data_IF_187688547285
#
_entry.id   IF_187688547285
#
_cell.length_a   1.000
_cell.length_b   1.000
_cell.length_c   1.000
_cell.angle_alpha   90.00
_cell.angle_beta   90.00
_cell.angle_gamma   90.00
#
_symmetry.space_group_name_H-M   'P 1'
#
loop_
_entity.id
_entity.type
_entity.pdbx_description
1 polymer ?
#
# COMPACT_ATOMS: atom_id res chain seq x y z
N UNK A 1 -14.70 17.50 18.77
CA UNK A 1 -14.20 17.80 16.99
C UNK A 1 -13.23 16.78 17.01
N UNK A 2 -13.49 16.13 15.92
CA UNK A 2 -13.27 14.70 15.24
C UNK A 2 -11.82 14.67 14.62
N UNK A 3 -10.73 13.69 14.75
CA UNK A 3 -9.67 13.42 14.00
C UNK A 3 -9.62 13.91 12.54
N UNK A 4 -8.95 14.63 11.70
CA UNK A 4 -8.63 13.65 10.31
C UNK A 4 -7.16 13.05 10.29
N UNK A 5 -7.15 12.69 9.03
CA UNK A 5 -6.17 12.11 8.54
C UNK A 5 -5.46 12.33 7.12
N UNK A 6 -4.38 12.38 7.30
CA UNK A 6 -2.84 12.73 6.10
C UNK A 6 -3.65 11.81 4.54
N UNK A 7 -3.09 11.64 3.39
CA UNK A 7 -2.93 10.90 2.25
C UNK A 7 -2.59 9.35 2.49
N UNK A 8 -1.64 9.48 3.21
CA UNK A 8 -1.43 8.26 3.82
C UNK A 8 -1.32 7.79 5.29
N UNK A 9 -2.73 8.18 5.68
CA UNK A 9 -3.40 7.54 6.55
C UNK A 9 -2.37 7.87 8.32
N UNK A 10 -1.97 9.17 8.60
CA UNK A 10 -1.31 9.89 9.41
C UNK A 10 -2.12 10.66 10.27
N UNK A 11 -2.77 10.11 11.72
CA UNK A 11 -3.76 10.43 12.05
C UNK A 11 -3.13 12.28 12.61
N UNK A 12 -4.38 13.31 12.29
CA UNK A 12 -3.94 14.70 12.70
C UNK A 12 -4.89 14.97 13.55
N UNK A 13 -4.70 15.00 15.01
CA UNK A 13 -5.44 14.82 16.43
C UNK A 13 -5.80 16.16 16.46
N UNK A 14 -7.14 16.20 16.58
CA UNK A 14 -7.84 17.63 16.67
C UNK A 14 -7.82 18.60 18.32
N UNK A 15 -8.00 19.42 18.65
CA UNK A 15 -7.34 19.86 19.60
C UNK A 15 -8.73 18.97 20.91
N UNK A 16 -8.09 18.76 22.19
CA UNK A 16 -9.03 18.06 23.04
C UNK A 16 -9.23 16.63 22.46
N UNK A 17 -9.14 16.24 21.15
CA UNK A 17 -9.49 14.81 21.06
C UNK A 17 -8.18 14.07 21.53
N UNK A 18 -8.69 12.52 21.94
CA UNK A 18 -8.15 11.85 22.83
C UNK A 18 -7.24 11.88 23.54
N UNK A 19 -8.05 12.48 24.83
CA UNK A 19 -7.89 13.17 25.90
C UNK A 19 -7.46 11.44 26.32
N UNK A 20 -6.49 10.70 27.13
CA UNK A 20 -6.24 9.84 27.71
C UNK A 20 -5.79 8.81 26.93
N UNK A 21 -5.65 8.98 25.71
CA UNK A 21 -5.31 7.99 24.35
C UNK A 21 -4.32 8.49 23.13
N UNK A 22 -3.78 9.78 23.69
CA UNK A 22 -3.18 10.71 22.73
C UNK A 22 -1.51 10.17 22.25
N UNK A 23 -0.81 9.51 23.66
CA UNK A 23 -0.08 8.98 23.57
C UNK A 23 0.16 7.73 22.63
N UNK A 24 -0.91 6.91 22.85
CA UNK A 24 -1.40 5.86 22.19
C UNK A 24 -1.31 6.29 20.56
N UNK A 25 -1.87 7.19 20.34
CA UNK A 25 -2.24 7.84 19.11
C UNK A 25 -1.11 8.00 18.11
N UNK A 26 -0.19 9.06 19.25
CA UNK A 26 1.12 9.62 18.60
C UNK A 26 2.37 8.38 18.73
N UNK A 27 2.09 7.27 19.42
CA UNK A 27 2.90 6.21 18.84
C UNK A 27 2.95 5.38 18.14
N UNK A 28 1.39 5.10 17.62
CA UNK A 28 1.21 5.13 15.92
C UNK A 28 1.24 5.68 14.84
N UNK A 29 1.86 7.03 14.95
CA UNK A 29 1.84 8.06 13.91
C UNK A 29 3.74 7.80 13.96
N UNK A 30 4.02 7.82 14.97
CA UNK A 30 5.95 7.41 14.72
C UNK A 30 6.00 6.34 14.14
N UNK A 31 5.31 5.14 14.33
CA UNK A 31 5.62 3.66 14.08
C UNK A 31 4.87 3.82 12.58
N UNK A 32 4.09 4.53 12.53
CA UNK A 32 3.98 4.59 10.67
C UNK A 32 4.49 5.55 10.05
N UNK A 33 4.96 6.56 10.48
CA UNK A 33 6.29 6.98 10.06
C UNK A 33 7.34 6.15 9.71
N UNK A 34 8.02 5.92 10.46
CA UNK A 34 9.08 4.63 10.24
C UNK A 34 8.59 3.31 9.04
N UNK A 35 7.51 3.33 8.90
CA UNK A 35 7.00 2.12 7.91
C UNK A 35 7.08 3.24 6.78
N UNK A 36 6.34 4.03 6.53
CA UNK A 36 6.71 4.89 5.31
C UNK A 36 7.91 5.23 4.74
N UNK A 37 8.78 5.37 5.65
CA UNK A 37 10.52 5.76 5.65
C UNK A 37 11.31 4.72 4.70
N UNK A 38 10.65 3.03 5.51
CA UNK A 38 11.88 2.37 5.59
C UNK A 38 11.10 0.65 5.28
N UNK A 39 9.63 0.55 5.76
CA UNK A 39 9.24 -0.39 5.40
C UNK A 39 8.76 -1.51 4.51
N UNK A 40 8.66 -2.82 4.41
CA UNK A 40 8.57 -3.53 3.42
C UNK A 40 7.25 -4.24 3.50
N UNK A 41 6.50 -4.02 2.47
CA UNK A 41 5.15 -5.19 2.35
C UNK A 41 5.13 -6.24 1.25
N UNK A 42 4.60 -7.39 1.92
CA UNK A 42 4.99 -8.84 0.81
C UNK A 42 3.26 -8.35 0.43
N UNK A 43 2.95 -8.36 -1.20
CA UNK A 43 1.71 -8.14 -1.67
C UNK A 43 1.57 -9.38 -2.39
N UNK A 44 0.75 -10.15 -2.14
CA UNK A 44 0.34 -11.52 -2.65
C UNK A 44 -0.67 -11.67 -4.50
N UNK A 45 -0.80 -11.80 -5.43
CA UNK A 45 -1.61 -11.36 -6.34
C UNK A 45 -2.77 -12.46 -6.68
N UNK A 46 -2.27 -13.52 -6.40
CA UNK A 46 -2.88 -14.41 -6.25
C UNK A 46 -4.61 -14.72 -5.51
N UNK A 47 -4.26 -13.82 -4.35
CA UNK A 47 -5.20 -14.10 -3.41
C UNK A 47 -6.28 -13.22 -4.04
N UNK A 48 -6.49 -12.31 -4.58
CA UNK A 48 -7.36 -11.58 -5.54
C UNK A 48 -7.89 -12.62 -6.44
N UNK A 49 -7.68 -14.12 -6.65
CA UNK A 49 -8.45 -14.86 -7.64
C UNK A 49 -7.57 -15.49 -9.11
N UNK A 50 -8.12 -16.55 -9.74
CA UNK A 50 -6.96 -16.94 -11.04
C UNK A 50 -7.84 -15.95 -11.96
N UNK A 51 -6.57 -16.24 -12.74
CA UNK A 51 -6.66 -14.86 -13.99
C UNK A 51 -6.47 -13.50 -14.25
N UNK A 52 -6.57 -13.03 -15.02
CA UNK A 52 -7.06 -11.26 -14.84
C UNK A 52 -7.51 -10.52 -13.98
N UNK A 53 -7.13 -9.87 -13.08
CA UNK A 53 -7.93 -9.59 -12.16
C UNK A 53 -6.61 -8.30 -11.34
N UNK A 54 -7.41 -7.43 -10.64
CA UNK A 54 -7.01 -6.08 -9.91
C UNK A 54 -7.00 -6.56 -8.53
N UNK A 55 -5.51 -5.72 -7.99
CA UNK A 55 -5.34 -6.17 -6.48
C UNK A 55 -5.00 -4.26 -6.07
N UNK A 56 -5.96 -3.58 -5.39
CA UNK A 56 -5.61 -2.70 -4.85
C UNK A 56 -4.62 -2.65 -3.63
N UNK A 57 -3.56 -1.67 -3.82
CA UNK A 57 -2.88 -1.27 -2.48
C UNK A 57 -3.67 -0.51 -2.03
N UNK A 58 -3.79 -0.33 -0.65
CA UNK A 58 -4.43 0.62 0.72
C UNK A 58 -3.98 1.48 2.06
N UNK A 59 -4.83 1.94 1.92
CA UNK A 59 -4.15 3.03 2.88
C UNK A 59 -5.12 2.87 4.10
N UNK A 60 -4.70 2.53 5.44
CA UNK A 60 -5.32 2.31 6.73
C UNK A 60 -5.28 3.45 7.55
N UNK A 61 -6.32 4.44 7.69
CA UNK A 61 -6.10 5.85 8.49
C UNK A 61 -5.90 4.76 9.90
N UNK A 62 -5.24 5.84 10.66
CA UNK A 62 -5.05 5.22 12.10
C UNK A 62 -4.17 4.44 12.49
N UNK A 63 -3.86 3.41 11.03
CA UNK A 63 -3.29 1.98 11.44
C UNK A 63 -2.05 1.56 10.42
N UNK A 64 -1.80 0.60 10.77
CA UNK A 64 -0.32 0.48 9.81
C UNK A 64 -0.85 -0.81 8.81
N UNK A 65 -1.99 -1.34 8.65
CA UNK A 65 -2.10 -2.19 7.71
C UNK A 65 -2.34 -1.75 6.61
N UNK A 66 -2.52 -0.91 6.03
CA UNK A 66 -2.54 -0.66 4.46
C UNK A 66 -1.09 -1.07 3.87
N UNK A 67 -1.01 -1.47 2.67
CA UNK A 67 -0.38 -2.01 1.91
C UNK A 67 0.40 -1.26 0.99
N UNK A 68 0.01 0.31 1.31
CA UNK A 68 0.41 1.48 0.43
C UNK A 68 1.33 1.56 1.17
N UNK A 69 1.28 1.99 2.60
CA UNK A 69 1.57 2.59 3.38
C UNK A 69 3.14 2.37 3.85
N UNK A 70 4.13 1.44 2.84
CA UNK A 70 4.96 0.59 3.11
C UNK A 70 6.39 1.05 1.78
N UNK A 71 7.63 1.82 2.46
CA UNK A 71 8.39 2.10 1.23
C UNK A 71 8.83 0.89 0.24
N UNK A 72 9.07 -0.01 0.49
CA UNK A 72 9.37 -0.85 -0.40
C UNK A 72 8.37 -1.71 -0.29
N UNK A 73 7.71 -2.30 -1.47
CA UNK A 73 6.54 -3.10 -2.22
C UNK A 73 6.92 -4.46 -3.00
N UNK A 74 6.94 -5.77 -2.11
CA UNK A 74 7.18 -6.99 -2.99
C UNK A 74 5.93 -7.52 -3.67
N UNK A 75 5.90 -7.66 -4.74
CA UNK A 75 4.67 -8.00 -5.28
C UNK A 75 5.07 -9.66 -5.75
N UNK A 76 3.83 -9.96 -5.25
CA UNK A 76 4.72 -11.96 -5.48
C UNK A 76 4.52 -12.71 -3.67
N UNK A 77 5.82 -13.40 -3.74
CA UNK A 77 5.81 -13.82 -2.51
C UNK A 77 7.84 -13.75 -1.92
N UNK A 78 7.93 -14.26 -0.99
CA UNK A 78 9.58 -14.09 -0.79
C UNK A 78 10.15 -15.12 -2.11
N UNK A 79 9.59 -16.38 -2.08
CA UNK A 79 9.82 -17.43 -3.22
C UNK A 79 8.98 -16.85 -4.26
N UNK A 80 9.09 -16.83 -5.02
CA UNK A 80 8.32 -16.33 -6.63
C UNK A 80 6.71 -17.46 -6.58
N UNK A 81 6.20 -16.43 -6.55
CA UNK A 81 4.64 -16.55 -6.97
C UNK A 81 4.52 -17.16 -7.98
N UNK A 82 4.34 -18.33 -8.60
CA UNK A 82 3.24 -18.12 -10.06
C UNK A 82 1.98 -17.96 -10.12
N UNK A 83 1.85 -17.09 -11.02
CA UNK A 83 0.44 -16.44 -11.20
C UNK A 83 -0.53 -17.07 -12.30
N UNK A 84 -1.27 -17.03 -12.27
CA UNK A 84 -1.96 -18.07 -13.57
C UNK A 84 -2.86 -16.57 -14.01
N UNK A 85 -2.54 -15.38 -14.44
CA UNK A 85 -3.21 -14.42 -15.36
C UNK A 85 -2.22 -13.35 -15.26
N UNK A 86 -2.35 -12.13 -15.79
CA UNK A 86 -1.95 -10.96 -15.86
C UNK A 86 -3.03 -10.19 -14.90
N UNK A 87 -2.01 -9.61 -13.96
CA UNK A 87 -2.29 -8.86 -12.89
C UNK A 87 -2.25 -7.57 -12.88
N UNK A 88 -3.00 -6.84 -12.45
CA UNK A 88 -3.25 -5.29 -12.37
C UNK A 88 -2.75 -4.92 -11.15
N UNK A 89 -2.26 -4.00 -10.09
CA UNK A 89 -1.99 -3.59 -9.40
C UNK A 89 -2.21 -1.92 -8.90
N UNK A 90 -2.87 -1.44 -8.14
CA UNK A 90 -3.65 -0.20 -8.50
C UNK A 90 -2.86 0.77 -7.13
N UNK A 91 -2.42 1.72 -7.16
CA UNK A 91 -2.24 3.19 -5.88
C UNK A 91 -3.14 3.76 -5.66
N UNK A 92 -3.64 4.58 -4.45
CA UNK A 92 -4.94 5.42 -4.13
C UNK A 92 -4.15 6.66 -5.06
N UNK A 93 -5.37 7.49 -5.15
CA UNK A 93 -4.78 8.71 -5.22
C UNK A 93 -4.05 9.73 -4.39
N UNK A 94 -3.33 10.78 -4.60
CA UNK A 94 -3.09 11.69 -3.63
C UNK A 94 -1.81 11.10 -2.44
N UNK A 95 -1.38 9.71 -3.04
CA UNK A 95 -0.14 9.48 -2.10
C UNK A 95 1.42 10.51 -2.42
N UNK A 96 1.33 10.69 -1.62
CA UNK A 96 2.28 12.15 -1.58
C UNK A 96 4.04 11.34 -0.82
N UNK A 97 4.77 9.97 -1.87
CA UNK A 97 5.39 9.38 -1.70
C UNK A 97 6.15 8.58 -2.98
N UNK A 98 7.09 7.96 -2.71
CA UNK A 98 7.62 6.99 -4.30
C UNK A 98 8.18 5.57 -2.96
N UNK A 99 7.98 4.30 -4.29
CA UNK A 99 8.05 3.05 -3.35
C UNK A 99 9.38 2.46 -4.10
N UNK A 100 10.25 1.48 -3.72
CA UNK A 100 10.76 0.85 -4.41
C UNK A 100 9.85 -0.84 -4.66
N UNK A 101 9.53 -1.04 -5.80
CA UNK A 101 8.84 -2.33 -6.17
C UNK A 101 9.54 -3.21 -6.69
N UNK A 102 9.45 -4.69 -6.03
CA UNK A 102 9.90 -5.67 -6.64
C UNK A 102 9.24 -6.83 -7.22
N UNK A 103 9.10 -7.03 -8.81
CA UNK A 103 8.26 -7.71 -9.15
C UNK A 103 9.00 -9.31 -8.71
N UNK A 104 8.36 -10.07 -7.81
CA UNK A 104 8.60 -11.80 -7.28
C UNK A 104 7.67 -12.56 -7.95
N UNK A 105 7.29 -12.38 -8.92
CA UNK A 105 6.25 -13.24 -9.20
C UNK A 105 7.01 -14.39 -10.62
N UNK A 106 6.21 -15.57 -10.96
CA UNK A 106 6.67 -16.18 -12.39
C UNK A 106 5.37 -17.01 -12.96
N UNK A 107 6.12 -17.08 -13.94
CA UNK A 107 5.06 -17.27 -15.19
C UNK A 107 5.29 -16.61 -16.50
N UNK A 108 4.20 -16.90 -17.65
CA UNK A 108 4.44 -15.85 -18.93
C UNK A 108 3.50 -15.31 -18.45
N UNK A 109 3.20 -14.36 -17.68
CA UNK A 109 1.71 -13.25 -17.60
C UNK A 109 3.14 -12.19 -17.21
N UNK A 110 1.74 -10.48 -17.18
CA UNK A 110 2.52 -9.44 -16.88
C UNK A 110 2.05 -9.20 -15.49
N UNK A 111 2.22 -8.34 -15.57
CA UNK A 111 1.69 -7.33 -13.52
C UNK A 111 2.16 -5.90 -14.17
N UNK A 112 0.82 -5.09 -14.22
CA UNK A 112 0.69 -3.42 -14.45
C UNK A 112 0.20 -3.12 -13.35
N UNK A 113 1.55 -2.16 -13.34
CA UNK A 113 1.58 -1.13 -11.70
C UNK A 113 1.11 0.62 -12.24
N UNK A 114 -0.74 0.70 -11.77
CA UNK A 114 -1.03 1.95 -12.44
C UNK A 114 -1.97 2.62 -10.98
N UNK A 115 -2.58 3.95 -11.47
CA UNK A 115 -3.39 4.72 -10.43
C UNK A 115 -4.84 4.23 -10.54
N UNK A 116 -5.41 4.06 -8.93
CA UNK A 116 -6.86 3.17 -9.19
C UNK A 116 -7.51 4.02 -10.37
N UNK A 117 -7.62 5.03 -10.38
CA UNK A 117 -8.41 5.71 -11.45
C UNK A 117 -7.76 7.06 -12.21
N UNK A 118 -7.77 7.28 -13.15
CA UNK A 118 -7.50 8.25 -14.18
C UNK A 118 -6.73 7.91 -15.36
N UNK A 119 -6.21 8.64 -16.09
CA UNK A 119 -5.27 8.83 -17.35
C UNK A 119 -3.89 8.53 -17.30
N UNK A 120 -3.39 8.21 -15.72
CA UNK A 120 -1.90 8.23 -16.02
C UNK A 120 -1.16 7.42 -16.47
N UNK A 121 0.23 7.62 -16.43
CA UNK A 121 1.07 6.45 -16.97
C UNK A 121 0.89 5.27 -15.97
N UNK A 122 1.15 3.81 -16.71
CA UNK A 122 1.58 2.88 -16.59
C UNK A 122 2.74 1.99 -16.73
N UNK A 123 2.73 1.12 -15.43
CA UNK A 123 4.23 0.48 -15.63
C UNK A 123 3.76 -1.12 -15.89
N UNK A 124 4.33 -1.53 -16.91
CA UNK A 124 4.32 -3.17 -16.85
C UNK A 124 5.45 -4.10 -16.70
N UNK A 125 5.62 -5.25 -15.89
CA UNK A 125 6.30 -5.86 -15.71
C UNK A 125 6.36 -7.32 -16.65
N UNK A 126 7.50 -7.40 -17.52
CA UNK A 126 6.83 -8.83 -18.37
C UNK A 126 7.27 -10.37 -17.58
#
# INVERSE_FOLDING_TARGET
MASTYTNLGVELMATGENAGTWGTKTNANLNLAEQLLGGFKIQTLNAAGSGANTTPLTIADGALTGSAQNRVIILGAVSPEAITGNKIVTFPLLTETFYFIKNSTSGAYTVQLKAVSGSGATVTFS
#
